data_IF_716643692493
#
_entry.id   IF_716643692493
#
_cell.length_a   1.000
_cell.length_b   1.000
_cell.length_c   1.000
_cell.angle_alpha   90.00
_cell.angle_beta   90.00
_cell.angle_gamma   90.00
#
_symmetry.space_group_name_H-M   'P 1'
#
loop_
_entity.id
_entity.type
_entity.pdbx_description
1 polymer ?
#
# COMPACT_ATOMS: atom_id res chain seq x y z
N UNK A 1 26.46 -14.06 -11.96
CA UNK A 1 25.04 -13.92 -12.91
C UNK A 1 24.14 -12.85 -12.13
N UNK A 2 23.12 -11.57 -12.85
CA UNK A 2 22.58 -10.96 -12.44
C UNK A 2 21.40 -11.30 -12.70
N UNK A 3 19.96 -11.69 -12.17
CA UNK A 3 18.47 -12.03 -12.38
C UNK A 3 17.69 -10.42 -12.28
N UNK A 4 17.43 -10.01 -13.07
CA UNK A 4 16.71 -8.54 -13.23
C UNK A 4 15.21 -8.69 -13.15
N UNK A 5 13.93 -8.73 -12.43
CA UNK A 5 12.59 -9.10 -12.31
C UNK A 5 11.82 -7.91 -12.19
N UNK A 6 10.78 -7.94 -13.31
CA UNK A 6 9.58 -6.69 -13.30
C UNK A 6 8.56 -7.13 -13.09
N UNK A 7 7.85 -7.46 -12.35
CA UNK A 7 6.22 -7.79 -11.58
C UNK A 7 6.25 -9.00 -12.10
N UNK A 8 7.35 -10.10 -11.41
CA UNK A 8 7.08 -11.46 -11.97
C UNK A 8 5.98 -12.42 -11.43
N UNK A 9 5.30 -11.58 -10.36
CA UNK A 9 4.26 -12.87 -9.85
C UNK A 9 3.05 -12.51 -10.78
N UNK A 10 2.57 -11.59 -11.52
CA UNK A 10 1.66 -10.48 -12.01
C UNK A 10 1.58 -11.86 -13.02
N UNK A 11 0.53 -12.53 -13.48
CA UNK A 11 -0.15 -13.31 -14.67
C UNK A 11 0.16 -14.40 -14.07
N UNK A 12 0.31 -14.81 -12.82
CA UNK A 12 1.19 -16.15 -12.36
C UNK A 12 -0.11 -16.65 -11.67
N UNK A 13 -0.36 -17.86 -11.03
CA UNK A 13 -1.19 -18.55 -10.32
C UNK A 13 -0.08 -19.08 -9.08
N UNK A 14 -0.68 -19.49 -8.17
CA UNK A 14 -0.03 -19.71 -6.74
C UNK A 14 0.68 -20.27 -7.05
N UNK A 15 0.54 -21.88 -7.70
CA UNK A 15 1.86 -22.68 -8.07
C UNK A 15 2.71 -22.32 -8.78
N UNK A 16 2.56 -21.37 -9.58
CA UNK A 16 3.45 -20.99 -10.63
C UNK A 16 4.13 -20.03 -9.19
N UNK A 17 3.59 -18.99 -8.73
CA UNK A 17 4.38 -18.15 -7.63
C UNK A 17 5.48 -18.67 -6.62
N UNK A 18 4.58 -19.81 -5.74
CA UNK A 18 5.49 -21.08 -5.17
C UNK A 18 6.57 -21.24 -5.71
N UNK A 19 6.87 -21.61 -6.72
CA UNK A 19 7.40 -22.32 -7.69
C UNK A 19 8.81 -21.07 -7.63
N UNK A 20 8.22 -20.35 -8.32
CA UNK A 20 9.40 -18.93 -8.19
C UNK A 20 10.51 -18.34 -7.30
N UNK A 21 9.01 -18.48 -5.90
CA UNK A 21 10.05 -18.31 -5.00
C UNK A 21 10.62 -19.42 -4.53
N UNK A 22 10.27 -20.41 -4.69
CA UNK A 22 11.46 -21.55 -4.47
C UNK A 22 12.91 -21.81 -5.13
N UNK A 23 12.48 -21.47 -6.24
CA UNK A 23 13.17 -20.89 -7.30
C UNK A 23 14.42 -20.19 -7.22
N UNK A 24 13.79 -18.74 -6.57
CA UNK A 24 14.96 -17.90 -6.03
C UNK A 24 15.39 -17.56 -5.00
N UNK A 25 15.02 -18.53 -4.38
CA UNK A 25 15.02 -18.55 -2.59
C UNK A 25 16.74 -19.71 -2.61
N UNK A 26 16.70 -20.70 -3.87
CA UNK A 26 18.17 -21.54 -4.36
C UNK A 26 18.78 -20.65 -5.32
N UNK A 27 18.55 -20.20 -5.87
CA UNK A 27 19.20 -18.96 -6.90
C UNK A 27 20.89 -18.57 -6.41
N UNK A 28 21.73 -18.92 -6.57
CA UNK A 28 23.27 -18.38 -6.39
C UNK A 28 23.56 -16.97 -6.84
N UNK A 29 22.82 -16.49 -8.11
CA UNK A 29 23.47 -14.95 -8.22
C UNK A 29 22.72 -13.90 -7.59
N UNK A 30 22.95 -13.01 -7.62
CA UNK A 30 22.24 -11.77 -6.98
C UNK A 30 20.36 -11.20 -8.13
N UNK A 31 19.64 -11.34 -7.44
CA UNK A 31 18.61 -11.11 -7.59
C UNK A 31 18.02 -9.57 -7.40
N UNK A 32 17.47 -9.06 -8.44
CA UNK A 32 17.00 -7.46 -8.09
C UNK A 32 15.43 -8.05 -9.04
N UNK A 33 14.24 -7.52 -7.71
CA UNK A 33 13.13 -7.34 -8.13
C UNK A 33 11.98 -6.23 -7.83
N UNK A 34 11.31 -5.94 -9.25
CA UNK A 34 10.25 -5.08 -8.54
C UNK A 34 8.80 -5.86 -8.44
N UNK A 35 8.03 -6.03 -7.31
CA UNK A 35 7.34 -6.06 -7.01
C UNK A 35 6.14 -5.03 -6.35
N UNK A 36 4.99 -5.22 -6.25
CA UNK A 36 3.67 -5.07 -5.53
C UNK A 36 3.24 -6.21 -4.61
N UNK A 37 3.72 -7.38 -4.44
CA UNK A 37 3.49 -8.39 -4.15
C UNK A 37 4.04 -8.69 -2.75
N UNK A 38 3.64 -8.12 -1.52
CA UNK A 38 4.42 -7.87 -0.78
C UNK A 38 4.54 -9.66 0.23
N UNK A 39 3.95 -10.43 0.08
CA UNK A 39 4.46 -12.37 1.02
C UNK A 39 5.41 -12.45 -0.10
N UNK A 40 5.59 -12.18 -1.62
CA UNK A 40 6.19 -12.58 -2.82
C UNK A 40 8.09 -12.22 -1.82
N UNK A 41 7.61 -10.49 -2.09
CA UNK A 41 9.25 -9.62 -1.21
C UNK A 41 9.10 -10.11 0.04
N UNK A 42 8.55 -10.36 1.14
CA UNK A 42 8.96 -10.88 2.23
C UNK A 42 9.84 -12.20 2.49
N UNK A 43 9.39 -12.59 1.24
CA UNK A 43 10.11 -14.34 1.33
C UNK A 43 11.31 -14.04 0.75
N UNK A 44 11.40 -13.52 -0.42
CA UNK A 44 12.71 -13.86 -1.23
C UNK A 44 13.78 -12.45 -0.87
N UNK A 45 13.29 -11.45 -0.47
CA UNK A 45 14.66 -10.65 -0.83
C UNK A 45 14.98 -9.96 0.58
N UNK A 46 16.11 -10.21 0.93
CA UNK A 46 17.39 -9.58 1.95
C UNK A 46 17.24 -8.11 2.29
N UNK A 47 16.90 -7.17 1.11
CA UNK A 47 17.28 -6.06 1.18
C UNK A 47 16.23 -5.14 0.20
N UNK A 48 15.78 -3.88 1.07
CA UNK A 48 14.55 -3.19 -0.26
C UNK A 48 15.43 -1.78 -0.16
N UNK A 49 14.90 -1.42 -1.33
CA UNK A 49 15.45 -0.20 -1.90
C UNK A 49 13.67 0.63 -2.44
N UNK A 50 13.59 2.00 -1.37
CA UNK A 50 12.24 2.77 -1.41
C UNK A 50 12.71 3.97 -2.57
N UNK A 51 12.37 3.97 -3.43
CA UNK A 51 12.42 5.61 -4.35
C UNK A 51 11.36 6.93 -3.92
N UNK A 52 11.34 7.36 -3.03
CA UNK A 52 10.11 8.06 -2.75
C UNK A 52 11.24 9.88 -2.57
N UNK A 53 9.94 10.25 -3.40
CA UNK A 53 10.27 12.02 -3.91
C UNK A 53 11.83 12.22 -4.39
N UNK A 54 12.19 11.27 -5.30
CA UNK A 54 13.55 11.28 -6.08
C UNK A 54 14.27 10.80 -5.42
N UNK A 55 14.67 10.36 -3.95
CA UNK A 55 15.70 9.70 -3.25
C UNK A 55 15.09 8.59 -3.47
N UNK A 56 16.45 7.57 -3.00
CA UNK A 56 16.36 6.13 -2.68
C UNK A 56 16.97 5.79 -1.14
N UNK A 57 15.85 5.80 -0.57
CA UNK A 57 16.44 4.69 0.77
C UNK A 57 16.64 3.30 0.77
N UNK A 58 17.80 3.29 1.33
CA UNK A 58 17.86 1.67 1.86
C UNK A 58 17.82 0.95 2.92
N UNK A 59 17.38 -0.15 2.80
CA UNK A 59 16.49 -0.81 3.97
C UNK A 59 17.23 -2.13 4.55
N UNK A 60 17.94 -2.97 5.12
CA UNK A 60 18.63 -4.28 5.11
C UNK A 60 17.51 -5.18 5.72
N UNK A 61 16.55 -5.12 5.09
CA UNK A 61 15.98 -6.14 5.48
C UNK A 61 14.75 -6.76 4.69
N UNK A 62 13.94 -7.30 4.86
CA UNK A 62 12.72 -8.18 3.71
C UNK A 62 11.42 -6.74 4.12
N UNK A 63 10.09 -7.66 3.00
CA UNK A 63 8.95 -6.34 3.00
C UNK A 63 8.97 -6.10 4.39
N UNK A 64 8.62 -6.74 5.61
CA UNK A 64 8.26 -6.57 6.84
C UNK A 64 9.26 -5.77 7.80
N UNK A 65 10.49 -5.93 7.36
CA UNK A 65 11.31 -4.91 8.25
C UNK A 65 11.09 -3.77 7.56
N UNK A 66 11.14 -3.23 6.53
CA UNK A 66 11.40 -2.14 5.62
C UNK A 66 9.86 -1.30 6.33
N UNK A 67 8.79 -2.02 6.30
CA UNK A 67 7.69 -0.93 6.18
C UNK A 67 7.58 -0.53 7.95
N UNK A 68 8.05 -1.37 8.82
CA UNK A 68 8.12 -1.02 10.05
C UNK A 68 9.43 0.39 11.02
N UNK A 69 10.83 -0.02 9.62
CA UNK A 69 11.59 0.82 9.87
C UNK A 69 11.40 2.12 8.99
N UNK A 70 10.68 2.06 7.90
CA UNK A 70 10.03 3.43 7.80
C UNK A 70 9.38 3.85 8.39
N UNK A 71 8.39 3.51 8.90
CA UNK A 71 7.57 4.17 9.83
C UNK A 71 8.39 4.57 11.54
N UNK A 72 9.13 4.08 11.78
CA UNK A 72 10.73 4.25 12.76
C UNK A 72 10.96 5.91 12.51
N UNK A 73 11.49 5.51 10.92
CA UNK A 73 12.85 6.96 10.40
C UNK A 73 11.63 7.93 10.55
N UNK A 74 10.11 8.09 10.21
CA UNK A 74 9.35 8.77 9.53
C UNK A 74 8.71 9.33 10.83
N UNK A 75 8.59 8.79 12.19
CA UNK A 75 8.00 9.26 13.37
C UNK A 75 9.55 10.07 14.02
N UNK A 76 10.49 9.44 13.80
CA UNK A 76 11.87 10.09 14.68
C UNK A 76 12.14 11.42 13.72
N UNK A 77 12.40 10.96 12.54
CA UNK A 77 12.03 12.90 11.61
C UNK A 77 10.77 13.95 12.10
N UNK A 78 9.78 13.32 12.37
CA UNK A 78 8.78 14.24 12.71
C UNK A 78 8.66 14.71 14.04
N UNK A 79 8.93 13.89 14.82
CA UNK A 79 9.58 14.50 16.48
C UNK A 79 10.89 15.64 16.40
N UNK A 80 11.92 15.05 15.36
CA UNK A 80 12.31 16.47 15.35
C UNK A 80 12.31 17.95 14.70
N UNK A 81 11.52 17.31 13.75
CA UNK A 81 10.80 18.39 13.16
C UNK A 81 9.87 19.42 14.34
N UNK A 82 9.41 18.64 14.85
CA UNK A 82 7.81 19.61 16.10
C UNK A 82 9.38 19.79 16.96
N UNK A 83 10.28 19.62 17.21
CA UNK A 83 11.25 19.90 18.32
C UNK A 83 11.69 21.41 17.88
N UNK A 84 12.69 21.04 16.10
CA UNK A 84 12.78 22.61 15.94
C UNK A 84 11.90 23.35 15.71
N UNK A 85 10.92 23.38 15.53
CA UNK A 85 9.66 24.33 15.10
C UNK A 85 9.16 24.59 16.63
N UNK A 86 9.19 24.09 17.64
CA UNK A 86 9.23 24.67 19.14
C UNK A 86 10.22 25.26 19.47
N UNK A 87 11.47 25.40 19.00
CA UNK A 87 12.45 26.10 19.12
C UNK A 87 12.57 26.83 18.69
N UNK A 88 12.39 27.70 17.31
CA UNK A 88 11.95 28.01 16.40
C UNK A 88 11.26 29.40 16.89
N UNK A 89 9.86 28.90 17.17
CA UNK A 89 8.57 29.84 18.19
C UNK A 89 9.41 30.20 19.65
N UNK A 90 9.97 30.04 20.18
CA UNK A 90 10.61 30.04 21.73
C UNK A 90 11.55 31.01 20.82
N UNK A 91 12.48 30.83 20.13
CA UNK A 91 13.70 32.21 19.58
C UNK A 91 13.19 33.46 19.56
N UNK A 92 11.58 33.08 18.37
CA UNK A 92 10.84 34.28 17.44
C UNK A 92 10.36 35.10 18.59
N UNK A 93 9.95 34.27 19.69
CA UNK A 93 8.74 35.27 20.65
C UNK A 93 9.79 36.29 21.54
N UNK A 94 11.34 35.27 21.86
CA UNK A 94 11.99 35.90 22.82
C UNK A 94 12.53 37.21 21.67
N UNK A 95 13.42 37.05 20.41
CA UNK A 95 13.31 38.16 19.74
C UNK A 95 12.59 39.14 19.85
N UNK A 96 11.14 39.08 19.52
CA UNK A 96 10.09 39.90 19.29
C UNK A 96 10.27 40.76 20.83
N UNK A 97 9.87 40.10 21.99
CA UNK A 97 9.85 40.78 23.47
C UNK A 97 11.26 41.65 23.76
N UNK A 98 12.35 41.57 22.96
CA UNK A 98 12.94 41.81 22.94
C UNK A 98 13.48 43.72 21.91
N UNK A 99 13.02 43.13 21.10
CA UNK A 99 12.56 44.30 20.37
C UNK A 99 11.85 45.13 20.72
N UNK A 100 10.16 44.42 21.00
CA UNK A 100 9.52 45.59 21.91
C UNK A 100 10.16 46.78 23.37
N UNK A 101 11.14 46.07 23.92
CA UNK A 101 11.37 46.42 25.08
C UNK A 101 12.73 47.39 24.73
N UNK A 102 13.25 47.37 23.58
CA UNK A 102 14.14 48.04 23.08
C UNK A 102 13.86 49.36 22.39
N UNK A 103 12.72 49.15 21.46
CA UNK A 103 11.61 50.55 21.37
C UNK A 103 11.71 51.30 22.75
N UNK A 104 12.03 51.32 23.99
CA UNK A 104 11.50 51.90 25.59
C UNK A 104 13.24 52.63 25.52
N UNK A 105 13.75 52.54 24.69
CA UNK A 105 15.91 53.11 25.07
C UNK A 105 16.70 52.50 25.03
N UNK A 106 17.00 51.33 24.69
CA UNK A 106 18.07 50.48 25.36
C UNK A 106 18.30 49.45 24.22
N UNK A 107 20.09 50.46 23.95
CA UNK A 107 20.43 49.50 22.87
C UNK A 107 20.88 48.07 23.19
N UNK A 108 21.10 48.33 24.21
CA UNK A 108 21.67 46.50 24.70
C UNK A 108 20.87 45.31 24.18
N UNK A 109 19.52 46.05 24.42
CA UNK A 109 18.61 44.57 24.29
C UNK A 109 18.38 44.89 22.66
N UNK A 110 18.74 45.58 21.47
CA UNK A 110 18.74 45.08 20.40
C UNK A 110 19.86 44.68 20.14
N UNK A 111 20.95 44.42 20.28
CA UNK A 111 22.38 43.99 20.18
C UNK A 111 21.89 42.51 20.51
N UNK A 112 21.15 42.06 21.67
CA UNK A 112 20.71 40.96 22.15
C UNK A 112 19.75 40.37 21.32
N UNK A 113 18.34 40.87 20.40
CA UNK A 113 17.87 40.55 19.75
C UNK A 113 18.20 40.00 18.36
N UNK A 114 19.39 40.62 18.10
CA UNK A 114 20.26 40.77 16.83
C UNK A 114 20.33 39.36 17.11
N UNK A 115 21.28 38.56 17.85
CA UNK A 115 21.98 37.60 18.09
C UNK A 115 21.54 36.51 18.21
N UNK A 116 19.80 36.57 18.71
CA UNK A 116 18.89 35.49 18.67
C UNK A 116 18.39 34.98 17.29
N UNK A 117 18.57 36.28 16.00
CA UNK A 117 18.10 36.51 14.47
C UNK A 117 18.56 35.84 14.16
N UNK A 118 20.42 36.17 14.41
CA UNK A 118 21.24 35.55 13.72
C UNK A 118 21.62 34.01 13.95
N UNK A 119 20.88 33.55 14.90
CA UNK A 119 20.95 32.45 15.84
C UNK A 119 19.92 31.09 15.34
N UNK A 120 18.82 32.21 14.89
CA UNK A 120 17.57 31.39 14.04
C UNK A 120 18.12 31.54 12.28
N UNK A 121 18.69 32.33 12.19
CA UNK A 121 19.20 31.59 10.86
C UNK A 121 20.54 30.83 10.42
N UNK A 122 20.89 30.39 11.66
CA UNK A 122 21.92 29.26 11.57
C UNK A 122 21.40 28.21 11.76
N UNK A 123 20.17 28.34 12.11
CA UNK A 123 19.18 26.32 12.72
C UNK A 123 19.33 25.91 11.08
N UNK A 124 19.89 25.15 10.79
CA UNK A 124 19.26 24.19 10.04
C UNK A 124 17.74 23.49 10.68
N UNK A 125 16.88 23.68 9.97
CA UNK A 125 15.54 22.91 10.24
C UNK A 125 15.43 21.84 9.50
N UNK A 126 14.93 20.66 10.30
CA UNK A 126 14.58 19.37 9.97
C UNK A 126 13.18 19.86 8.87
N UNK A 127 13.02 19.35 7.68
CA UNK A 127 11.91 18.96 6.59
C UNK A 127 11.28 18.55 7.30
N UNK A 128 9.70 18.87 7.04
CA UNK A 128 8.26 18.12 7.44
C UNK A 128 8.52 17.00 6.98
N UNK A 129 7.99 16.01 7.32
CA UNK A 129 7.76 14.56 6.80
C UNK A 129 7.16 14.19 5.93
N UNK A 130 6.91 14.26 4.61
CA UNK A 130 5.64 13.77 3.97
C UNK A 130 5.12 13.07 4.12
N UNK A 131 3.54 12.77 4.84
CA UNK A 131 3.03 11.55 4.87
C UNK A 131 2.41 10.93 3.44
N UNK A 132 2.46 9.59 3.16
CA UNK A 132 2.40 9.00 2.14
C UNK A 132 0.47 9.07 2.16
N UNK A 133 -0.13 9.62 1.09
CA UNK A 133 -1.77 10.12 1.12
C UNK A 133 -2.35 8.12 1.40
N UNK A 134 -3.27 8.40 2.50
CA UNK A 134 -3.89 7.09 2.54
C UNK A 134 -5.13 7.42 1.30
N UNK A 135 -5.04 6.47 0.83
CA UNK A 135 -6.76 6.72 -0.42
C UNK A 135 -7.71 6.03 0.89
N UNK A 136 -8.43 6.88 1.31
CA UNK A 136 -9.72 6.22 1.96
C UNK A 136 -10.53 6.38 0.93
N UNK A 137 -11.01 5.20 0.64
CA UNK A 137 -12.39 4.81 -0.26
C UNK A 137 -12.83 3.95 0.54
N UNK A 138 -14.44 4.86 0.33
CA UNK A 138 -15.26 4.34 1.71
C UNK A 138 -16.58 3.75 0.57
N UNK A 139 -16.54 2.53 0.47
CA UNK A 139 -17.80 1.94 0.05
C UNK A 139 -18.57 1.86 0.60
N UNK A 140 -20.05 2.49 0.04
CA UNK A 140 -21.16 2.69 0.90
C UNK A 140 -22.18 1.20 0.34
N UNK A 141 -22.42 0.30 1.61
CA UNK A 141 -22.92 -1.13 1.20
C UNK A 141 -24.35 -0.76 1.87
N UNK A 142 -25.54 -0.98 1.42
CA UNK A 142 -26.62 -1.48 2.00
C UNK A 142 -26.55 -2.54 2.96
N UNK A 143 -26.50 -2.64 4.42
CA UNK A 143 -26.65 -3.64 5.04
C UNK A 143 -27.62 -4.83 4.77
N UNK A 144 -27.38 -5.57 3.81
CA UNK A 144 -27.96 -6.91 3.42
C UNK A 144 -27.76 -8.00 4.18
N UNK A 145 -28.19 -8.66 5.80
CA UNK A 145 -27.92 -9.25 6.37
C UNK A 145 -29.06 -10.13 5.96
N UNK A 146 -28.48 -12.05 5.25
CA UNK A 146 -29.24 -13.38 5.60
C UNK A 146 -30.14 -13.12 4.13
N UNK A 147 -30.14 -12.26 3.12
CA UNK A 147 -30.81 -12.66 1.71
C UNK A 147 -30.02 -13.31 0.85
N UNK A 148 -29.65 -14.30 0.40
CA UNK A 148 -29.13 -15.01 -1.30
C UNK A 148 -29.13 -13.65 -1.89
N UNK A 149 -28.12 -12.93 -1.84
CA UNK A 149 -27.79 -11.99 -3.07
C UNK A 149 -27.11 -12.68 -4.44
N UNK A 150 -27.03 -14.08 -4.90
CA UNK A 150 -26.31 -14.78 -5.70
C UNK A 150 -26.60 -16.58 -5.19
N UNK A 151 -27.06 -16.97 -6.33
CA UNK A 151 -27.74 -18.23 -6.45
C UNK A 151 -27.11 -18.67 -7.74
N UNK A 152 -26.45 -19.70 -7.86
CA UNK A 152 -26.03 -20.61 -8.97
C UNK A 152 -26.47 -22.37 -9.15
N UNK A 153 -26.97 -22.46 -9.94
CA UNK A 153 -27.38 -24.01 -9.96
C UNK A 153 -27.33 -24.52 -11.09
N UNK A 154 -26.23 -25.86 -11.19
CA UNK A 154 -26.28 -26.71 -12.45
C UNK A 154 -25.03 -25.99 -13.34
N UNK A 155 -24.40 -24.66 -13.25
CA UNK A 155 -23.67 -24.10 -13.93
C UNK A 155 -22.67 -24.96 -14.37
N UNK A 156 -22.75 -24.63 -16.15
CA UNK A 156 -21.34 -25.26 -16.95
C UNK A 156 -21.45 -24.60 -18.00
N UNK A 157 -19.70 -24.64 -18.34
CA UNK A 157 -19.34 -23.82 -19.17
C UNK A 157 -18.20 -24.41 -19.92
N UNK A 158 -18.01 -24.37 -21.42
CA UNK A 158 -16.90 -24.75 -22.12
C UNK A 158 -16.71 -24.30 -23.10
N UNK A 159 -15.62 -24.16 -23.39
CA UNK A 159 -15.08 -23.30 -24.98
C UNK A 159 -14.21 -24.37 -25.92
N UNK A 160 -15.31 -25.08 -27.02
CA UNK A 160 -14.95 -25.91 -27.98
C UNK A 160 -14.82 -27.23 -27.02
N UNK A 161 -13.45 -27.88 -27.01
CA UNK A 161 -13.52 -29.02 -26.44
C UNK A 161 -13.14 -29.31 -25.37
N UNK A 162 -12.74 -27.75 -24.53
CA UNK A 162 -12.22 -27.92 -23.07
C UNK A 162 -13.49 -27.21 -22.30
N UNK A 163 -14.27 -28.16 -21.10
CA UNK A 163 -14.46 -27.99 -20.44
C UNK A 163 -13.97 -27.07 -19.31
N UNK A 164 -14.56 -25.66 -18.97
CA UNK A 164 -14.13 -25.07 -17.63
C UNK A 164 -14.53 -25.61 -16.70
N UNK A 165 -15.73 -25.71 -16.29
CA UNK A 165 -16.70 -26.25 -15.06
C UNK A 165 -17.98 -26.89 -15.44
N UNK A 166 -18.74 -27.77 -14.66
CA UNK A 166 -19.94 -28.41 -14.88
C UNK A 166 -20.31 -28.62 -13.51
N UNK A 167 -21.70 -28.75 -13.38
CA UNK A 167 -22.51 -28.87 -12.31
C UNK A 167 -22.51 -27.53 -11.38
N UNK A 168 -21.32 -26.43 -11.56
CA UNK A 168 -21.13 -25.88 -10.42
C UNK A 168 -22.69 -24.98 -9.88
N UNK A 169 -22.73 -25.47 -8.63
CA UNK A 169 -23.92 -25.22 -7.14
C UNK A 169 -23.24 -24.34 -6.60
N UNK A 170 -23.56 -22.49 -6.43
CA UNK A 170 -23.27 -22.05 -4.92
C UNK A 170 -24.07 -20.71 -4.64
N UNK A 171 -24.68 -20.81 -3.41
CA UNK A 171 -25.56 -19.53 -2.80
C UNK A 171 -24.75 -18.66 -1.95
N UNK A 172 -24.74 -17.28 -2.25
CA UNK A 172 -23.94 -16.42 -1.88
C UNK A 172 -25.03 -15.35 -0.60
N UNK A 173 -24.89 -15.07 0.67
CA UNK A 173 -25.87 -14.84 1.74
C UNK A 173 -25.24 -13.21 1.62
N UNK A 174 -25.90 -12.15 1.68
CA UNK A 174 -25.26 -10.97 2.01
C UNK A 174 -24.09 -10.85 3.19
N UNK A 175 -23.41 -10.14 2.73
CA UNK A 175 -21.93 -9.70 4.15
C UNK A 175 -21.28 -10.60 3.77
N UNK A 176 -21.10 -11.77 2.59
CA UNK A 176 -20.37 -13.15 3.16
C UNK A 176 -19.54 -12.68 1.89
N UNK A 177 -17.96 -12.92 2.73
CA UNK A 177 -16.63 -12.74 1.40
C UNK A 177 -15.90 -14.16 0.80
N UNK A 178 -16.74 -14.16 -0.48
CA UNK A 178 -15.69 -15.47 -1.01
C UNK A 178 -14.24 -15.40 -1.66
N UNK A 179 -13.60 -16.09 -1.88
CA UNK A 179 -11.84 -16.29 -2.96
C UNK A 179 -12.77 -17.08 -3.39
N UNK A 180 -12.31 -16.75 -4.80
CA UNK A 180 -12.45 -18.07 -6.14
C UNK A 180 -10.57 -18.13 -6.68
N UNK A 181 -10.17 -19.28 -5.98
CA UNK A 181 -9.13 -19.74 -6.16
C UNK A 181 -8.99 -21.01 -6.84
N UNK A 182 -7.92 -21.04 -7.78
CA UNK A 182 -7.38 -22.18 -8.63
C UNK A 182 -6.22 -21.93 -9.58
N UNK A 183 -6.13 -22.41 -10.97
CA UNK A 183 -4.47 -22.18 -11.68
C UNK A 183 -5.49 -21.60 -12.58
N UNK A 184 -4.68 -20.82 -13.55
CA UNK A 184 -4.74 -20.15 -14.46
C UNK A 184 -5.54 -20.90 -15.78
N UNK A 185 -6.72 -20.45 -16.33
CA UNK A 185 -7.35 -20.88 -17.47
C UNK A 185 -8.58 -21.96 -17.16
N UNK A 186 -8.66 -22.16 -15.46
CA UNK A 186 -10.08 -22.87 -14.74
C UNK A 186 -11.42 -22.25 -15.52
N UNK A 187 -10.89 -21.07 -15.46
CA UNK A 187 -12.64 -20.34 -15.69
C UNK A 187 -12.98 -19.34 -14.75
N UNK A 188 -12.36 -18.82 -13.69
CA UNK A 188 -12.74 -17.94 -12.87
C UNK A 188 -12.90 -16.48 -13.04
N UNK A 189 -12.17 -15.82 -14.03
CA UNK A 189 -12.60 -14.62 -14.75
C UNK A 189 -13.82 -14.93 -15.55
N UNK A 190 -14.38 -16.39 -16.34
CA UNK A 190 -15.27 -16.61 -17.13
C UNK A 190 -16.43 -16.92 -16.19
N UNK A 191 -16.25 -17.38 -15.17
CA UNK A 191 -17.38 -17.52 -13.79
C UNK A 191 -18.03 -15.53 -13.35
N UNK A 192 -16.71 -15.02 -13.05
CA UNK A 192 -17.00 -13.55 -12.47
C UNK A 192 -17.90 -12.63 -14.01
N UNK A 193 -17.54 -13.02 -15.84
CA UNK A 193 -17.93 -12.50 -16.51
C UNK A 193 -19.73 -12.81 -16.91
N UNK A 194 -19.74 -14.07 -16.32
CA UNK A 194 -20.82 -14.73 -16.21
C UNK A 194 -22.16 -14.50 -14.98
N UNK A 195 -21.63 -13.68 -13.88
CA UNK A 195 -22.36 -12.81 -12.60
C UNK A 195 -22.46 -11.65 -13.29
N UNK A 196 -22.00 -11.09 -14.00
CA UNK A 196 -22.35 -9.71 -14.38
C UNK A 196 -22.99 -9.85 -15.42
N UNK A 197 -23.17 -10.50 -16.72
CA UNK A 197 -24.06 -11.07 -17.93
C UNK A 197 -22.89 -10.54 -19.08
N UNK A 198 -21.61 -10.52 -18.70
CA UNK A 198 -20.81 -10.28 -19.80
C UNK A 198 -21.06 -11.53 -20.94
N UNK A 199 -21.07 -12.92 -20.45
CA UNK A 199 -20.88 -14.16 -21.12
C UNK A 199 -22.28 -15.53 -20.73
N UNK A 200 -22.65 -15.64 -21.60
CA UNK A 200 -23.71 -16.95 -21.10
C UNK A 200 -23.51 -18.27 -20.68
N UNK A 201 -23.83 -18.80 -19.75
CA UNK A 201 -23.50 -20.27 -19.56
C UNK A 201 -23.87 -21.06 -20.76
N UNK A 202 -23.30 -22.61 -20.49
CA UNK A 202 -23.85 -23.19 -21.80
C UNK A 202 -25.25 -24.61 -20.90
N UNK A 203 -25.42 -24.22 -19.29
CA UNK A 203 -26.09 -24.99 -19.11
C UNK A 203 -26.23 -24.18 -17.28
N UNK A 204 -27.21 -24.83 -16.85
CA UNK A 204 -27.51 -23.98 -15.14
C UNK A 204 -28.52 -22.72 -15.17
N UNK A 205 -28.80 -22.01 -14.53
CA UNK A 205 -28.51 -20.85 -14.00
C UNK A 205 -28.03 -19.78 -13.06
N UNK A 206 -27.75 -18.39 -13.56
CA UNK A 206 -27.60 -17.77 -12.51
C UNK A 206 -28.73 -16.33 -12.23
N UNK A 207 -29.19 -16.64 -10.75
CA UNK A 207 -29.85 -15.59 -10.28
C UNK A 207 -29.22 -14.53 -8.99
N UNK A 208 -29.33 -13.55 -9.73
CA UNK A 208 -29.20 -12.26 -8.25
C UNK A 208 -30.35 -11.71 -7.25
N UNK A 209 -29.86 -11.51 -6.44
CA UNK A 209 -30.96 -11.01 -5.72
C UNK A 209 -31.53 -9.64 -5.94
N UNK A 210 -33.09 -9.64 -5.24
CA UNK A 210 -34.16 -8.32 -6.63
C UNK A 210 -33.06 -6.86 -5.67
N UNK A 211 -32.20 -7.06 -4.64
CA UNK A 211 -31.80 -5.53 -4.72
C UNK A 211 -30.32 -5.47 -4.81
N UNK A 212 -29.55 -6.44 -5.46
CA UNK A 212 -28.13 -6.57 -6.11
C UNK A 212 -28.23 -5.81 -7.34
N UNK A 213 -27.14 -4.64 -7.39
CA UNK A 213 -27.13 -3.66 -8.65
C UNK A 213 -25.48 -4.27 -9.48
#
# INVERSE_FOLDING_TARGET
DILLLDEPTNHLDLRATEWLEAYLLHFRGTVLVISHDRYFLDRVVQRSIDFTSGQAEFYSGNYSFYVVERQRRFDEQLKKYEKDQAKLQQLTEAAAKLHLWAFMGNDKLHKRAFSIEKRMEKLETTERPTEARKLNVHFTAQEFRGDDVLTMSGLGKRYGERTLFHDLGLTVTGGERIALIGDNGTGKSTLIKMIVDEVYPDSGRIRLGPQVK
#
